data_IF_215408643274
#
_entry.id   IF_215408643274
#
_cell.length_a   1.000
_cell.length_b   1.000
_cell.length_c   1.000
_cell.angle_alpha   90.00
_cell.angle_beta   90.00
_cell.angle_gamma   90.00
#
_symmetry.space_group_name_H-M   'P 1'
#
loop_
_entity.id
_entity.type
_entity.pdbx_description
1 polymer ?
#
# COMPACT_ATOMS: atom_id res chain seq x y z
N UNK A 1 3.83 1.88 17.18
CA UNK A 1 3.83 1.31 15.37
C UNK A 1 3.35 3.04 15.25
N UNK A 2 4.18 3.50 14.63
CA UNK A 2 3.54 4.92 13.79
C UNK A 2 3.68 3.93 12.05
N UNK A 3 2.35 3.88 12.34
CA UNK A 3 1.87 2.87 11.07
C UNK A 3 1.12 3.68 10.40
N UNK A 4 2.11 3.98 9.25
CA UNK A 4 1.51 5.29 8.49
C UNK A 4 1.26 4.64 7.05
N UNK A 5 0.17 4.85 6.57
CA UNK A 5 -0.33 4.20 5.21
C UNK A 5 0.13 4.88 4.22
N UNK A 6 0.65 3.96 3.30
CA UNK A 6 1.36 3.96 2.14
C UNK A 6 0.64 4.37 0.74
N UNK A 7 -0.37 3.54 0.99
CA UNK A 7 -1.50 3.40 -0.46
C UNK A 7 -2.90 3.62 0.13
N UNK A 8 -3.94 4.12 0.13
CA UNK A 8 -5.04 3.47 -0.38
C UNK A 8 -5.90 4.13 -1.95
N UNK A 9 -6.77 3.26 -1.43
CA UNK A 9 -8.46 3.22 -2.13
C UNK A 9 -9.68 3.03 -2.26
N UNK A 10 -10.24 2.87 -2.30
CA UNK A 10 -11.43 2.16 -2.07
C UNK A 10 -11.74 0.87 -1.86
N UNK A 11 -10.72 -0.36 -2.21
CA UNK A 11 -10.66 -1.68 -1.90
C UNK A 11 -9.62 -2.29 -1.04
N UNK A 12 -8.69 -0.97 -1.01
CA UNK A 12 -7.22 -1.80 -0.45
C UNK A 12 -6.97 -0.68 0.27
N UNK A 13 -5.94 -0.97 1.46
CA UNK A 13 -5.01 -0.39 2.10
C UNK A 13 -3.46 -1.04 1.63
N UNK A 14 -2.50 -0.23 2.11
CA UNK A 14 -0.95 -0.43 2.09
C UNK A 14 -0.33 0.13 3.29
N UNK A 15 0.70 -0.28 3.48
CA UNK A 15 1.61 -0.04 4.17
C UNK A 15 2.73 -0.26 4.01
N UNK A 16 4.09 0.28 4.91
CA UNK A 16 4.76 -0.14 5.10
C UNK A 16 4.96 -0.66 6.82
N UNK A 17 5.64 -1.09 7.25
CA UNK A 17 5.88 -1.81 8.96
C UNK A 17 7.58 -2.03 8.62
N UNK A 18 7.84 -1.57 9.76
CA UNK A 18 9.32 -1.48 9.88
C UNK A 18 9.22 -2.34 11.53
N UNK A 19 9.81 -2.70 11.54
CA UNK A 19 10.51 -3.41 12.99
C UNK A 19 11.45 -2.56 13.74
N UNK A 20 11.14 -2.57 15.06
CA UNK A 20 11.23 -1.72 16.35
C UNK A 20 12.54 -2.27 16.52
N UNK A 21 12.88 -3.86 16.99
CA UNK A 21 13.97 -3.95 16.84
C UNK A 21 15.24 -3.81 15.90
N UNK A 22 14.70 -4.20 15.04
CA UNK A 22 15.87 -3.29 13.55
C UNK A 22 14.90 -2.80 12.42
N UNK A 23 15.41 -1.02 12.67
CA UNK A 23 14.76 -0.63 11.53
C UNK A 23 15.30 -0.84 10.17
N UNK A 24 15.88 -1.89 9.78
CA UNK A 24 16.52 -1.73 8.36
C UNK A 24 15.22 -3.35 7.97
N UNK A 25 14.95 -3.68 8.78
CA UNK A 25 13.99 -4.88 8.56
C UNK A 25 12.93 -3.92 8.20
N UNK A 26 12.30 -3.66 6.51
CA UNK A 26 11.15 -3.88 6.49
C UNK A 26 9.63 -4.60 5.53
N UNK A 27 9.00 -4.33 5.90
CA UNK A 27 7.71 -5.63 4.71
C UNK A 27 6.63 -4.87 4.50
N UNK A 28 6.13 -5.25 4.02
CA UNK A 28 4.63 -4.23 3.36
C UNK A 28 3.66 -5.44 3.87
N UNK A 29 2.68 -4.56 4.28
CA UNK A 29 1.76 -5.11 4.39
C UNK A 29 0.49 -4.76 4.05
N UNK A 30 -0.90 -5.15 3.63
CA UNK A 30 -2.10 -4.84 2.73
C UNK A 30 -3.80 -5.76 3.45
N UNK A 31 -3.95 -4.64 3.49
CA UNK A 31 -5.90 -5.22 4.27
C UNK A 31 -6.69 -4.99 2.87
N UNK A 32 -7.79 -5.73 2.77
CA UNK A 32 -9.03 -4.84 2.61
C UNK A 32 -9.83 -4.04 3.41
N UNK A 33 -9.93 -2.92 2.91
CA UNK A 33 -11.47 -2.04 3.35
C UNK A 33 -12.20 -2.31 3.27
N UNK A 34 -13.57 -1.76 4.02
CA UNK A 34 -14.79 -1.97 4.23
C UNK A 34 -14.98 -1.06 2.83
N UNK A 35 -16.04 -1.96 2.08
CA UNK A 35 -16.48 -1.36 0.92
C UNK A 35 -17.19 -0.04 1.59
N UNK A 36 -17.39 0.73 0.49
CA UNK A 36 -18.54 1.65 0.66
C UNK A 36 -19.70 1.58 0.33
N UNK A 37 -20.93 2.23 0.58
CA UNK A 37 -22.62 1.32 -0.27
C UNK A 37 -22.39 2.55 -1.11
N UNK A 38 -22.92 2.50 -2.27
CA UNK A 38 -22.98 3.38 -3.33
C UNK A 38 -24.75 3.55 -3.18
N UNK A 39 -25.39 4.31 -3.94
CA UNK A 39 -26.39 5.23 -3.99
C UNK A 39 -27.37 4.40 -5.43
N UNK A 40 -28.21 3.19 -5.49
CA UNK A 40 -28.76 3.30 -7.27
C UNK A 40 -29.46 3.89 -7.43
N UNK A 41 -29.90 4.15 -8.96
CA UNK A 41 -30.91 5.12 -9.82
C UNK A 41 -31.80 5.06 -8.85
N UNK A 42 -32.10 4.15 -8.68
CA UNK A 42 -33.68 4.88 -7.33
C UNK A 42 -33.54 5.21 -5.71
N UNK A 43 -32.26 5.79 -5.84
CA UNK A 43 -31.65 6.30 -4.62
C UNK A 43 -31.89 4.86 -3.39
N UNK A 44 -31.75 3.76 -3.97
CA UNK A 44 -31.68 2.51 -2.65
C UNK A 44 -30.04 2.23 -2.44
N UNK A 45 -30.01 2.24 -1.51
CA UNK A 45 -28.61 2.00 -0.82
C UNK A 45 -28.18 0.81 -1.27
N UNK A 46 -26.93 -0.10 -2.02
CA UNK A 46 -26.78 -1.34 -2.22
C UNK A 46 -25.63 -1.52 -1.52
N UNK A 47 -25.37 -2.46 -0.84
CA UNK A 47 -24.46 -2.96 -0.03
C UNK A 47 -23.84 -3.72 -0.76
N UNK A 48 -22.50 -3.07 -1.19
CA UNK A 48 -21.33 -3.90 -1.64
C UNK A 48 -20.38 -4.68 -0.85
N UNK A 49 -19.91 -6.15 -1.05
CA UNK A 49 -18.83 -6.91 -0.59
C UNK A 49 -17.88 -6.82 -1.55
N UNK A 50 -17.02 -6.43 -1.03
CA UNK A 50 -15.52 -6.38 -1.56
C UNK A 50 -15.65 -8.09 -1.88
N UNK A 51 -14.17 -8.89 -2.64
CA UNK A 51 -13.99 -9.96 -2.89
C UNK A 51 -13.63 -11.27 -1.59
N UNK A 52 -13.31 -10.54 -0.55
CA UNK A 52 -12.98 -10.97 0.90
C UNK A 52 -14.45 -11.04 1.73
N UNK A 53 -15.12 -10.22 0.92
CA UNK A 53 -16.92 -10.45 2.45
C UNK A 53 -16.72 -8.93 2.79
N UNK A 54 -15.35 -8.33 3.57
CA UNK A 54 -15.43 -7.44 3.99
C UNK A 54 -14.28 -6.78 4.36
N UNK A 55 -14.01 -5.86 5.55
CA UNK A 55 -12.63 -5.20 5.57
C UNK A 55 -11.65 -6.63 6.59
N UNK A 56 -10.29 -7.00 6.08
CA UNK A 56 -9.86 -7.76 6.50
C UNK A 56 -8.85 -7.15 7.67
N UNK A 57 -7.90 -7.99 8.55
CA UNK A 57 -6.88 -7.94 9.05
C UNK A 57 -5.52 -7.76 8.10
N UNK A 58 -4.75 -7.47 8.99
CA UNK A 58 -3.20 -6.85 7.73
C UNK A 58 -2.68 -8.09 8.07
N UNK A 59 -2.40 -8.55 6.46
CA UNK A 59 -1.54 -9.65 5.95
C UNK A 59 -0.21 -8.84 5.37
N UNK A 60 0.88 -9.46 6.30
CA UNK A 60 2.16 -8.70 6.21
C UNK A 60 2.44 -9.95 5.11
N UNK A 61 3.02 -9.49 3.86
CA UNK A 61 3.63 -9.98 2.69
C UNK A 61 5.16 -11.22 2.98
N UNK A 62 5.45 -11.61 2.75
CA UNK A 62 6.72 -12.14 2.60
C UNK A 62 7.53 -11.49 1.66
N UNK A 63 9.03 -11.06 2.56
CA UNK A 63 9.76 -10.71 2.01
C UNK A 63 9.83 -9.93 0.79
N UNK A 64 10.45 -10.98 0.12
CA UNK A 64 10.29 -11.19 -1.77
C UNK A 64 9.38 -10.38 -2.33
N UNK A 65 8.47 -10.91 -1.87
CA UNK A 65 7.14 -10.83 -2.86
C UNK A 65 6.50 -8.72 -2.11
N UNK A 66 7.24 -8.59 -0.29
CA UNK A 66 6.77 -6.93 -0.73
C UNK A 66 7.65 -5.87 -1.21
N UNK A 67 8.86 -6.87 -1.18
CA UNK A 67 10.05 -6.01 -2.36
C UNK A 67 9.44 -5.95 -3.66
N UNK A 68 9.01 -6.74 -4.52
CA UNK A 68 8.13 -6.88 -5.84
C UNK A 68 7.07 -5.99 -6.03
N UNK A 69 6.09 -5.81 -4.95
CA UNK A 69 4.99 -4.98 -4.52
C UNK A 69 5.58 -3.71 -4.51
N UNK A 70 6.33 -3.69 -3.65
CA UNK A 70 7.08 -2.32 -3.14
C UNK A 70 7.48 -1.03 -4.61
N UNK A 71 8.32 -1.83 -5.54
CA UNK A 71 8.49 -1.21 -6.55
C UNK A 71 7.21 -1.39 -7.73
N UNK A 72 6.36 -2.18 -7.71
CA UNK A 72 5.13 -1.91 -8.59
C UNK A 72 3.95 -0.68 -7.82
N UNK A 73 4.55 -0.35 -6.86
CA UNK A 73 3.93 0.60 -6.09
C UNK A 73 4.38 2.06 -5.97
N UNK A 74 5.61 2.03 -6.29
CA UNK A 74 6.72 3.31 -6.58
C UNK A 74 6.28 3.46 -8.26
N UNK A 75 6.48 2.93 -8.78
CA UNK A 75 5.93 2.95 -10.27
C UNK A 75 5.19 3.33 -10.47
N UNK A 76 3.44 2.42 -9.64
CA UNK A 76 2.45 3.57 -10.14
C UNK A 76 2.23 4.81 -9.71
N UNK A 77 2.71 5.23 -8.50
CA UNK A 77 2.98 6.79 -7.82
C UNK A 77 3.25 7.49 -9.06
N UNK A 78 4.40 6.88 -9.68
CA UNK A 78 5.43 8.02 -10.59
C UNK A 78 4.52 8.02 -11.95
N UNK A 79 3.86 6.84 -12.39
CA UNK A 79 2.47 7.14 -13.57
C UNK A 79 1.43 8.02 -12.98
N UNK A 80 1.16 8.65 -11.91
CA UNK A 80 0.66 9.62 -11.61
C UNK A 80 -0.92 8.94 -10.74
N UNK A 81 -1.06 7.80 -10.30
CA UNK A 81 -1.77 7.48 -9.79
C UNK A 81 -2.14 7.86 -8.32
N UNK A 82 -3.28 7.86 -8.23
CA UNK A 82 -3.86 8.49 -6.93
C UNK A 82 -4.13 7.64 -5.55
N UNK A 83 -3.96 8.27 -4.25
CA UNK A 83 -4.46 7.63 -2.67
C UNK A 83 -2.72 7.48 -1.74
N UNK A 84 -1.73 7.82 -2.51
CA UNK A 84 -0.47 7.78 -1.72
C UNK A 84 -0.04 8.56 -0.91
N UNK A 85 0.15 8.39 0.32
CA UNK A 85 1.34 9.46 0.96
C UNK A 85 2.43 9.60 0.38
N UNK A 86 2.87 11.19 0.14
CA UNK A 86 4.07 11.02 -0.31
C UNK A 86 5.01 11.31 0.63
N UNK A 87 5.04 11.24 1.57
CA UNK A 87 6.39 10.39 2.75
C UNK A 87 6.53 9.51 3.22
N UNK A 88 5.68 8.66 2.81
CA UNK A 88 5.49 7.00 2.53
C UNK A 88 6.13 6.49 1.38
N UNK A 89 5.67 7.38 0.13
CA UNK A 89 6.56 6.44 -0.93
C UNK A 89 7.91 7.01 -0.93
N UNK A 90 8.06 8.21 0.55
CA UNK A 90 9.70 8.33 -0.05
C UNK A 90 10.49 7.53 0.81
N UNK A 91 9.36 7.07 1.71
CA UNK A 91 10.50 5.79 2.61
C UNK A 91 10.64 4.76 1.59
N UNK A 92 9.61 4.56 0.78
CA UNK A 92 9.29 3.30 0.13
C UNK A 92 10.46 3.69 -0.66
N UNK A 93 10.84 5.01 -1.26
CA UNK A 93 11.99 4.45 -2.42
C UNK A 93 13.44 4.65 -1.67
N UNK A 94 13.60 4.53 -0.30
CA UNK A 94 14.83 4.83 -0.08
C UNK A 94 14.94 3.53 0.30
N UNK A 95 13.50 2.51 0.81
CA UNK A 95 13.96 1.02 1.02
C UNK A 95 14.44 0.50 -0.23
N UNK A 96 13.86 0.55 -1.24
CA UNK A 96 13.99 0.04 -2.54
C UNK A 96 15.24 0.34 -2.92
N UNK A 97 15.86 1.66 -2.77
CA UNK A 97 17.21 1.80 -3.03
C UNK A 97 18.56 0.79 -1.75
N UNK A 98 17.99 0.82 -0.54
CA UNK A 98 18.95 0.18 0.36
C UNK A 98 19.08 -1.87 -0.35
N UNK A 99 17.91 -1.89 -0.77
CA UNK A 99 18.02 -2.91 -1.35
C UNK A 99 18.43 -3.56 -2.66
N UNK A 100 18.75 -2.60 -2.93
CA UNK A 100 19.38 -2.86 -4.41
C UNK A 100 18.55 -3.03 -5.88
N UNK A 101 16.83 -3.04 -5.46
CA UNK A 101 16.21 -3.34 -6.34
C UNK A 101 15.54 -1.86 -7.41
N UNK A 102 16.07 -0.66 -7.14
CA UNK A 102 15.85 0.67 -8.33
C UNK A 102 16.97 1.20 -7.92
N UNK A 103 17.92 2.09 -8.83
CA UNK A 103 18.95 2.92 -8.66
C UNK A 103 18.75 3.66 -8.10
N UNK A 104 19.17 4.18 -7.05
CA UNK A 104 19.44 5.71 -6.77
C UNK A 104 19.55 6.82 -7.83
N UNK A 105 20.25 6.45 -8.55
CA UNK A 105 20.41 7.64 -10.32
C UNK A 105 18.76 7.75 -10.87
N UNK A 106 17.77 7.59 -10.29
CA UNK A 106 16.33 8.10 -11.06
C UNK A 106 16.98 9.57 -10.77
N UNK A 107 17.21 9.95 -11.43
CA UNK A 107 17.16 11.42 -11.29
C UNK A 107 16.24 11.49 -12.60
N UNK A 108 15.47 12.21 -11.67
CA UNK A 108 14.53 13.29 -12.99
C UNK A 108 14.44 14.68 -12.23
#
# INVERSE_FOLDING_TARGET
MNDQILYKDSVIEVKILTDQENESLKSIALRYVKPENYKGKDRQEICVTNAMGGETDWFVLPYTFGATIGKKLFEQFNAGLYGFDTREVENLKNWLIDMEIIDDAMCY
#
